data_IF_823316715761
#
_entry.id   IF_823316715761
#
_cell.length_a   1.000
_cell.length_b   1.000
_cell.length_c   1.000
_cell.angle_alpha   90.00
_cell.angle_beta   90.00
_cell.angle_gamma   90.00
#
_symmetry.space_group_name_H-M   'P 1'
#
loop_
_entity.id
_entity.type
_entity.pdbx_description
1 polymer ?
#
# COMPACT_ATOMS: atom_id res chain seq x y z
N UNK A 1 -2.47 13.13 0.39
CA UNK A 1 -1.94 13.96 1.64
C UNK A 1 -2.99 12.97 2.65
N UNK A 2 -2.05 12.72 3.80
CA UNK A 2 -3.26 12.46 4.52
C UNK A 2 -2.83 12.88 6.20
N UNK A 3 -1.25 13.27 6.41
CA UNK A 3 -0.69 13.82 7.83
C UNK A 3 -0.29 15.29 8.02
N UNK A 4 -0.11 15.91 6.77
CA UNK A 4 0.71 17.18 6.69
C UNK A 4 1.75 17.47 6.95
N UNK A 5 2.56 16.25 6.71
CA UNK A 5 4.00 16.51 7.04
C UNK A 5 4.68 16.39 5.54
N UNK A 6 5.57 17.14 5.58
CA UNK A 6 6.41 17.46 4.16
C UNK A 6 7.83 16.95 4.31
N UNK A 7 8.17 15.67 3.69
CA UNK A 7 9.76 14.99 3.60
C UNK A 7 10.67 16.19 3.26
N UNK A 8 11.79 16.05 3.38
CA UNK A 8 12.97 16.71 2.86
C UNK A 8 13.21 15.42 1.72
N UNK A 9 13.64 14.59 2.38
CA UNK A 9 13.63 13.12 1.29
C UNK A 9 12.71 12.08 1.58
N UNK A 10 12.18 11.38 0.93
CA UNK A 10 10.72 10.57 0.53
C UNK A 10 11.51 9.31 -0.45
N UNK A 11 11.24 8.27 -0.41
CA UNK A 11 11.32 6.79 -1.23
C UNK A 11 10.46 6.58 -1.64
N UNK A 12 9.91 5.94 -2.92
CA UNK A 12 8.76 5.47 -3.16
C UNK A 12 9.19 4.11 -4.97
N UNK A 13 8.76 3.05 -4.82
CA UNK A 13 8.74 2.21 -5.61
C UNK A 13 7.52 1.12 -5.90
N UNK A 14 7.45 0.19 -5.78
CA UNK A 14 5.66 -0.72 -5.66
C UNK A 14 5.26 -0.24 -6.91
N UNK A 15 4.18 0.79 -6.76
CA UNK A 15 2.97 1.21 -7.36
C UNK A 15 4.17 2.01 -8.63
N UNK A 16 4.93 2.34 -8.11
CA UNK A 16 5.28 3.73 -9.00
C UNK A 16 5.70 2.93 -10.52
N UNK A 17 6.16 1.63 -10.84
CA UNK A 17 6.63 0.65 -12.19
C UNK A 17 5.25 0.15 -12.62
N UNK A 18 4.50 0.00 -11.82
CA UNK A 18 2.73 -0.57 -12.34
C UNK A 18 3.14 -2.61 -12.34
N UNK A 19 3.91 -2.82 -11.71
CA UNK A 19 5.14 -4.06 -11.89
C UNK A 19 6.03 -4.17 -12.56
N UNK A 20 6.17 -3.02 -13.33
CA UNK A 20 8.38 -2.95 -14.09
C UNK A 20 8.88 -2.43 -13.02
N UNK A 21 10.05 -2.86 -12.59
CA UNK A 21 10.79 -2.60 -11.45
C UNK A 21 11.60 -1.47 -11.63
N UNK A 22 11.23 -0.49 -10.55
CA UNK A 22 11.32 0.86 -10.20
C UNK A 22 11.42 1.52 -8.98
N UNK A 23 12.64 1.84 -8.64
CA UNK A 23 12.21 2.96 -7.55
C UNK A 23 12.50 4.02 -7.36
N UNK A 24 12.87 5.07 -6.95
CA UNK A 24 13.19 6.82 -6.88
C UNK A 24 13.20 6.85 -5.10
N UNK A 25 14.29 7.95 -5.22
CA UNK A 25 14.39 8.91 -4.08
C UNK A 25 14.14 10.50 -4.30
N UNK A 26 13.25 11.27 -3.99
CA UNK A 26 13.02 12.59 -3.95
C UNK A 26 13.29 13.11 -2.88
N UNK A 27 14.57 14.17 -3.14
CA UNK A 27 14.94 15.17 -1.89
C UNK A 27 14.55 16.88 -2.49
N UNK A 28 14.20 17.84 -1.91
CA UNK A 28 14.32 19.04 -1.72
C UNK A 28 15.49 19.86 -2.04
N UNK A 29 16.27 20.67 -2.84
CA UNK A 29 17.35 21.03 -2.82
C UNK A 29 18.03 21.24 -2.20
N UNK A 30 17.87 21.69 -0.95
CA UNK A 30 18.88 21.70 -0.24
C UNK A 30 19.29 20.33 0.64
N UNK A 31 18.96 19.38 0.18
CA UNK A 31 19.28 17.60 0.46
C UNK A 31 19.65 17.21 -0.65
N UNK A 32 20.21 17.86 -1.95
CA UNK A 32 20.73 17.85 -3.03
C UNK A 32 22.13 17.46 -3.12
N UNK A 33 22.82 16.69 -2.35
CA UNK A 33 24.66 16.66 -1.74
C UNK A 33 25.00 16.13 -3.02
N UNK A 34 24.52 14.62 -3.68
CA UNK A 34 24.82 13.83 -3.90
C UNK A 34 26.32 15.06 -5.69
N UNK A 35 27.35 14.22 -5.81
CA UNK A 35 27.83 14.74 -7.07
C UNK A 35 28.33 13.63 -7.68
N UNK A 36 29.14 13.92 -8.98
CA UNK A 36 29.13 12.98 -10.15
C UNK A 36 29.91 11.82 -9.17
N UNK A 37 29.44 10.49 -9.16
CA UNK A 37 30.36 9.27 -8.77
C UNK A 37 29.29 8.67 -7.71
N UNK A 38 28.91 9.59 -6.89
CA UNK A 38 28.46 9.22 -5.28
C UNK A 38 26.85 8.27 -5.70
N UNK A 39 26.26 8.17 -6.63
CA UNK A 39 25.17 7.38 -6.53
C UNK A 39 25.06 7.07 -7.91
N UNK A 40 25.04 5.09 -8.05
CA UNK A 40 25.21 4.71 -9.41
C UNK A 40 24.18 3.56 -9.87
N UNK A 41 23.42 2.92 -11.10
CA UNK A 41 23.30 1.60 -10.59
C UNK A 41 22.99 1.38 -12.30
N UNK A 42 23.47 0.33 -12.56
CA UNK A 42 23.12 -0.08 -13.98
C UNK A 42 22.36 -0.52 -14.32
N UNK A 43 21.06 -0.30 -13.71
CA UNK A 43 19.46 -0.99 -14.22
C UNK A 43 18.67 0.53 -13.99
N UNK A 44 18.99 0.92 -13.16
CA UNK A 44 18.10 2.52 -12.56
C UNK A 44 18.16 3.22 -13.36
N UNK A 45 16.65 3.97 -13.47
CA UNK A 45 16.27 4.93 -14.46
C UNK A 45 16.21 4.10 -15.59
N UNK A 46 16.06 3.21 -15.92
CA UNK A 46 16.20 2.45 -17.51
C UNK A 46 15.03 3.13 -18.16
N UNK A 47 15.11 2.80 -19.50
CA UNK A 47 13.48 4.20 -20.33
C UNK A 47 13.07 3.17 -20.54
N UNK A 48 13.00 1.63 -20.04
CA UNK A 48 11.74 0.63 -19.63
C UNK A 48 10.81 0.83 -18.55
N UNK A 49 11.80 1.14 -17.50
CA UNK A 49 11.27 1.30 -16.27
C UNK A 49 10.38 2.99 -15.91
N UNK A 50 11.32 3.65 -16.40
CA UNK A 50 10.65 5.31 -16.68
C UNK A 50 9.78 5.10 -17.24
N UNK A 51 8.64 5.05 -18.70
CA UNK A 51 7.93 5.11 -19.36
C UNK A 51 7.04 4.40 -18.94
N UNK A 52 7.17 2.97 -17.88
CA UNK A 52 5.88 2.21 -17.21
C UNK A 52 5.57 3.46 -16.16
N UNK A 53 6.36 3.71 -14.85
CA UNK A 53 5.93 4.55 -14.72
C UNK A 53 5.30 6.05 -14.55
N UNK A 54 5.27 6.54 -15.59
CA UNK A 54 4.98 7.67 -16.71
C UNK A 54 3.42 7.32 -16.74
N UNK A 55 3.18 5.93 -17.34
CA UNK A 55 2.20 5.61 -17.63
C UNK A 55 1.12 5.58 -16.44
N UNK A 56 1.70 4.89 -15.77
CA UNK A 56 1.14 4.59 -14.11
C UNK A 56 0.61 5.68 -13.68
N UNK A 57 1.49 7.04 -13.69
CA UNK A 57 1.35 8.60 -13.08
C UNK A 57 0.20 9.34 -13.89
N UNK A 58 0.46 8.98 -14.95
CA UNK A 58 -0.53 9.40 -15.85
C UNK A 58 -2.43 8.97 -15.98
N UNK A 59 -2.28 7.47 -15.53
CA UNK A 59 -3.69 6.50 -15.66
C UNK A 59 -4.03 7.07 -13.65
N UNK A 60 -3.18 7.39 -13.02
CA UNK A 60 -3.66 8.02 -11.69
C UNK A 60 -3.88 9.09 -11.41
N UNK A 61 -3.97 10.57 -12.51
CA UNK A 61 -4.34 11.37 -12.52
C UNK A 61 -6.06 11.34 -13.76
N UNK A 62 -5.67 10.87 -14.76
CA UNK A 62 -6.52 10.41 -15.51
C UNK A 62 -7.60 9.97 -15.54
N UNK A 63 -7.62 8.83 -14.98
CA UNK A 63 -8.22 8.07 -14.21
C UNK A 63 -9.54 7.98 -12.93
N UNK A 64 -8.77 9.46 -12.18
CA UNK A 64 -9.03 9.68 -11.18
C UNK A 64 -9.26 8.40 -9.97
N UNK A 65 -8.34 7.95 -10.05
CA UNK A 65 -7.93 6.90 -9.25
C UNK A 65 -8.15 7.08 -7.21
N UNK A 66 -7.50 7.84 -6.92
CA UNK A 66 -7.57 8.73 -5.52
C UNK A 66 -9.11 8.60 -5.26
N UNK A 67 -10.12 9.28 -5.71
CA UNK A 67 -11.39 9.08 -5.59
C UNK A 67 -12.01 8.08 -5.18
N UNK A 68 -11.51 6.75 -6.39
CA UNK A 68 -11.81 5.14 -6.38
C UNK A 68 -11.36 4.97 -5.47
N UNK A 69 -10.21 5.50 -4.84
CA UNK A 69 -9.21 4.67 -3.76
C UNK A 69 -10.39 4.82 -2.19
N UNK A 70 -10.66 6.29 -2.03
CA UNK A 70 -11.52 6.97 -1.17
C UNK A 70 -13.26 6.20 -0.91
N UNK A 71 -13.79 6.19 -2.08
CA UNK A 71 -14.96 5.60 -2.30
C UNK A 71 -14.88 3.85 -2.18
N UNK A 72 -13.96 3.55 -2.60
CA UNK A 72 -13.78 1.76 -2.28
C UNK A 72 -13.25 1.25 -1.00
N UNK A 73 -12.37 2.36 -0.47
CA UNK A 73 -11.79 2.09 1.27
C UNK A 73 -13.21 2.36 2.10
N UNK A 74 -13.66 3.23 1.87
CA UNK A 74 -15.00 3.52 2.59
C UNK A 74 -16.05 2.36 2.55
N UNK A 75 -16.19 1.70 1.19
CA UNK A 75 -16.83 0.29 1.21
C UNK A 75 -16.30 -0.66 2.05
N UNK A 76 -15.05 -0.81 1.90
CA UNK A 76 -14.42 -1.89 2.48
C UNK A 76 -14.29 -1.62 3.66
N UNK A 77 -14.24 -0.55 4.82
CA UNK A 77 -14.17 -0.06 5.84
C UNK A 77 -15.79 -0.67 6.71
N UNK A 78 -16.76 -0.09 6.32
CA UNK A 78 -18.09 -0.55 6.05
C UNK A 78 -18.17 -1.79 5.89
N UNK A 79 -17.74 -2.55 5.51
CA UNK A 79 -17.57 -4.03 5.15
C UNK A 79 -17.20 -4.78 6.32
N UNK A 80 -15.77 -4.66 7.04
CA UNK A 80 -15.17 -5.10 8.05
C UNK A 80 -16.29 -4.52 9.26
N UNK A 81 -16.44 -3.44 9.39
CA UNK A 81 -17.09 -3.11 10.54
C UNK A 81 -18.54 -3.92 10.82
N UNK A 82 -19.16 -4.09 9.54
CA UNK A 82 -20.22 -5.26 9.88
C UNK A 82 -19.88 -6.54 10.47
N UNK A 83 -18.63 -6.76 10.03
CA UNK A 83 -17.90 -8.59 10.19
C UNK A 83 -18.00 -8.54 11.27
N UNK A 84 -17.15 -7.39 12.28
CA UNK A 84 -16.85 -6.94 13.50
C UNK A 84 -18.06 -6.69 14.69
N UNK A 85 -19.31 -6.63 14.15
CA UNK A 85 -20.69 -6.28 14.31
C UNK A 85 -21.27 -7.67 14.49
N UNK A 86 -20.92 -8.71 13.93
CA UNK A 86 -21.78 -9.81 13.75
C UNK A 86 -20.65 -11.08 13.87
N UNK A 87 -19.52 -10.66 14.73
CA UNK A 87 -18.89 -11.62 15.29
C UNK A 87 -17.97 -10.73 15.99
N UNK A 88 -18.82 -10.34 17.36
CA UNK A 88 -18.33 -9.62 18.16
C UNK A 88 -17.36 -10.45 19.08
N UNK A 89 -16.30 -10.09 19.26
CA UNK A 89 -14.93 -10.74 20.05
C UNK A 89 -13.72 -11.44 19.18
N UNK A 90 -14.20 -11.62 17.93
CA UNK A 90 -13.21 -11.85 16.97
C UNK A 90 -12.25 -10.83 15.85
N UNK A 91 -12.69 -10.01 16.49
CA UNK A 91 -11.93 -8.21 15.61
C UNK A 91 -11.55 -7.17 16.90
N UNK A 92 -10.27 -6.94 17.20
CA UNK A 92 -9.68 -6.70 17.87
C UNK A 92 -9.94 -4.97 17.52
N UNK A 93 -9.60 -4.63 15.86
CA UNK A 93 -9.00 -3.24 15.52
C UNK A 93 -9.45 -3.26 14.08
N UNK A 94 -9.73 -2.46 13.78
CA UNK A 94 -9.59 -2.23 11.75
C UNK A 94 -8.99 -0.46 11.91
N UNK A 95 -8.02 -1.43 11.08
CA UNK A 95 -7.32 0.45 10.99
C UNK A 95 -6.79 0.91 9.49
N UNK A 96 -5.96 1.45 8.67
CA UNK A 96 -5.62 2.07 8.03
C UNK A 96 -6.29 2.79 6.99
N UNK A 97 -6.06 3.45 5.95
CA UNK A 97 -6.49 4.05 5.16
C UNK A 97 -6.72 4.13 3.54
N UNK A 98 -7.73 4.14 3.55
CA UNK A 98 -8.48 4.09 1.76
C UNK A 98 -8.36 2.68 1.40
N UNK A 99 -7.75 1.96 0.15
CA UNK A 99 -7.13 0.55 0.27
C UNK A 99 -6.02 -0.15 0.95
N UNK A 100 -5.22 0.88 1.91
CA UNK A 100 -4.48 0.40 3.08
C UNK A 100 -4.86 -0.02 4.27
N UNK A 101 -5.98 -1.67 4.15
CA UNK A 101 -6.52 -1.41 5.49
C UNK A 101 -6.55 -2.41 5.97
N UNK A 102 -6.64 -3.05 7.08
CA UNK A 102 -6.13 -4.29 7.88
C UNK A 102 -6.75 -4.22 8.94
N UNK A 103 -7.68 -5.63 9.28
CA UNK A 103 -8.52 -6.62 10.17
C UNK A 103 -7.42 -7.18 11.43
N UNK A 104 -7.70 -6.67 12.91
CA UNK A 104 -6.58 -7.46 13.14
C UNK A 104 -7.77 -8.54 13.73
N UNK A 105 -7.32 -9.91 14.30
CA UNK A 105 -8.13 -10.90 14.89
C UNK A 105 -7.63 -10.97 16.50
N UNK A 106 -8.30 -11.24 17.38
CA UNK A 106 -8.37 -10.99 18.43
C UNK A 106 -7.91 -11.96 19.40
N UNK A 107 -6.29 -12.05 19.90
CA UNK A 107 -5.36 -13.08 20.04
C UNK A 107 -6.70 -14.35 20.97
N UNK A 108 -7.58 -13.65 21.97
CA UNK A 108 -8.14 -14.60 22.59
C UNK A 108 -8.91 -16.08 21.75
N UNK A 109 -9.34 -15.51 20.27
CA UNK A 109 -9.60 -16.63 19.44
C UNK A 109 -8.91 -17.56 19.39
N UNK A 110 -7.68 -17.72 19.41
CA UNK A 110 -6.66 -18.74 19.04
C UNK A 110 -6.35 -19.04 17.67
N UNK A 111 -6.97 -17.92 16.90
CA UNK A 111 -6.86 -18.30 15.40
C UNK A 111 -5.51 -17.14 15.25
N UNK A 112 -5.15 -17.61 14.24
CA UNK A 112 -4.11 -16.73 13.24
C UNK A 112 -4.53 -15.54 11.95
N UNK A 113 -4.06 -15.10 11.83
CA UNK A 113 -4.12 -14.51 10.63
C UNK A 113 -3.44 -15.26 9.41
N UNK A 114 -2.69 -16.18 9.45
CA UNK A 114 -2.29 -17.41 8.93
C UNK A 114 -3.46 -18.06 8.13
N UNK A 115 -4.20 -18.85 9.03
CA UNK A 115 -5.48 -19.05 9.09
C UNK A 115 -6.39 -18.69 8.29
N UNK A 116 -6.78 -18.01 8.65
CA UNK A 116 -8.10 -17.14 8.44
C UNK A 116 -7.40 -16.93 7.40
N UNK A 117 -6.55 -16.64 6.46
CA UNK A 117 -6.05 -16.10 4.64
C UNK A 117 -6.27 -17.62 4.39
N UNK A 118 -5.40 -18.52 5.15
CA UNK A 118 -5.80 -19.88 4.52
C UNK A 118 -7.06 -20.05 3.87
N UNK A 119 -8.13 -20.23 4.66
CA UNK A 119 -9.86 -20.45 5.22
C UNK A 119 -10.11 -19.69 3.90
N UNK A 120 -10.12 -18.09 3.77
CA UNK A 120 -10.04 -17.34 2.52
C UNK A 120 -10.03 -17.87 1.39
N UNK A 121 -8.63 -17.87 0.85
CA UNK A 121 -7.74 -18.63 -0.37
C UNK A 121 -8.72 -19.60 -0.46
N UNK A 122 -9.19 -20.89 -0.14
CA UNK A 122 -9.87 -21.84 -0.33
C UNK A 122 -11.16 -21.73 -0.42
N UNK A 123 -11.89 -20.60 -0.15
CA UNK A 123 -13.27 -19.95 -0.55
C UNK A 123 -12.75 -19.09 -1.67
N UNK A 124 -12.15 -18.56 -2.69
CA UNK A 124 -11.52 -18.01 -3.06
C UNK A 124 -11.12 -16.38 -3.43
N UNK A 125 -10.95 -15.94 -1.98
CA UNK A 125 -10.56 -14.59 -1.55
C UNK A 125 -8.97 -14.57 -1.49
N UNK A 126 -8.38 -13.91 -2.09
CA UNK A 126 -7.01 -13.58 -1.80
C UNK A 126 -6.48 -12.71 -0.91
N UNK A 127 -6.25 -13.18 0.22
CA UNK A 127 -5.61 -12.05 1.01
C UNK A 127 -4.04 -11.85 1.60
N UNK A 128 -3.51 -10.96 2.41
CA UNK A 128 -2.41 -11.46 2.74
C UNK A 128 -2.21 -10.83 4.46
N UNK A 129 -1.35 -11.95 4.95
CA UNK A 129 -1.27 -11.78 6.47
C UNK A 129 -0.42 -10.99 6.86
N UNK A 130 -0.54 -9.76 8.07
CA UNK A 130 0.86 -8.95 8.51
C UNK A 130 0.08 -9.15 10.26
N UNK A 131 1.50 -8.35 10.63
CA UNK A 131 1.78 -7.88 11.76
C UNK A 131 2.58 -9.48 12.80
N UNK A 132 2.92 -9.35 13.59
CA UNK A 132 4.03 -10.05 14.55
C UNK A 132 3.31 -11.27 15.00
N UNK A 133 2.07 -11.47 15.28
CA UNK A 133 1.11 -12.21 16.05
C UNK A 133 -0.13 -12.80 15.10
#
# INVERSE_FOLDING_TARGET
ENLNVEPDVFTIAKALGGGVPIGAMLCKSHCNVFGPGDHATTFGGNPLACAAGLAVTKAIDEDNLLENVAARGAQLRAGLELIQTQHPGWVKDIRGWGLITGLEISDDQGVTAGEVVGAAIKEGLLLVPAGTH
#
